data_IF_857870282162
#
_entry.id   IF_857870282162
#
_cell.length_a   1.000
_cell.length_b   1.000
_cell.length_c   1.000
_cell.angle_alpha   90.00
_cell.angle_beta   90.00
_cell.angle_gamma   90.00
#
_symmetry.space_group_name_H-M   'P 1'
#
loop_
_entity.id
_entity.type
_entity.pdbx_description
1 polymer ?
#
# COMPACT_ATOMS: atom_id res chain seq x y z
N UNK A 1 -10.81 8.39 -3.12
CA UNK A 1 -9.60 7.52 -2.68
C UNK A 1 -7.65 8.02 -3.47
N UNK A 2 -8.04 8.23 -4.29
CA UNK A 2 -6.50 8.56 -4.85
C UNK A 2 -5.75 9.91 -4.76
N UNK A 3 -6.70 10.70 -4.69
CA UNK A 3 -6.18 12.45 -3.82
C UNK A 3 -5.72 11.78 -2.10
N UNK A 4 -6.28 11.00 -1.85
CA UNK A 4 -6.12 10.63 -0.38
C UNK A 4 -5.19 10.34 -0.47
N UNK A 5 -4.23 9.12 -1.38
CA UNK A 5 -3.11 8.49 -0.87
C UNK A 5 -1.93 9.85 -0.87
N UNK A 6 -2.36 10.93 -1.38
CA UNK A 6 -1.26 11.66 -1.32
C UNK A 6 -1.35 13.11 -0.62
N UNK A 7 -2.26 12.54 0.63
CA UNK A 7 -2.94 13.47 1.47
C UNK A 7 -2.06 12.96 3.12
N UNK A 8 -1.78 14.14 4.02
CA UNK A 8 -1.07 14.00 4.91
C UNK A 8 -1.87 14.68 6.20
N UNK A 9 -2.80 13.89 7.28
CA UNK A 9 -3.03 14.66 8.40
C UNK A 9 -2.23 15.58 9.05
N UNK A 10 -1.02 14.91 9.71
CA UNK A 10 -0.19 16.00 10.49
C UNK A 10 1.65 16.24 9.53
N UNK A 11 2.68 16.63 10.28
CA UNK A 11 3.74 16.67 9.80
C UNK A 11 4.35 15.52 9.96
N UNK A 12 4.45 14.91 11.41
CA UNK A 12 4.73 13.65 11.32
C UNK A 12 4.64 12.38 10.64
N UNK A 13 2.97 12.27 10.43
CA UNK A 13 2.70 11.55 9.47
C UNK A 13 3.43 11.74 8.39
N UNK A 14 3.73 12.71 7.78
CA UNK A 14 3.78 13.46 6.35
C UNK A 14 5.92 12.78 6.81
N UNK A 15 6.36 13.19 7.39
CA UNK A 15 7.70 13.23 7.46
C UNK A 15 8.03 11.37 7.30
N UNK A 16 7.23 10.71 8.46
CA UNK A 16 7.79 9.23 8.46
C UNK A 16 6.87 8.22 7.33
N UNK A 17 5.62 8.69 6.33
CA UNK A 17 5.45 8.48 5.23
C UNK A 17 6.75 8.39 3.89
N UNK A 18 7.19 9.78 4.18
CA UNK A 18 8.18 10.19 3.07
C UNK A 18 9.55 9.18 3.40
N UNK A 19 9.96 9.11 4.81
CA UNK A 19 11.19 8.52 4.89
C UNK A 19 10.98 7.07 4.66
N UNK A 20 10.11 6.77 4.70
CA UNK A 20 9.37 4.95 4.68
C UNK A 20 9.66 4.81 2.91
N UNK A 21 9.05 5.48 2.51
CA UNK A 21 8.87 5.92 1.33
C UNK A 21 10.14 5.54 0.24
N UNK A 22 11.13 6.28 0.79
CA UNK A 22 12.52 6.95 0.36
C UNK A 22 13.12 6.10 0.68
N UNK A 23 13.26 5.11 1.76
CA UNK A 23 14.04 3.61 2.27
C UNK A 23 13.87 3.02 1.67
N UNK A 24 12.52 2.21 1.23
CA UNK A 24 12.32 1.23 0.86
C UNK A 24 11.38 1.37 -0.97
N UNK A 25 11.03 2.49 -1.31
CA UNK A 25 10.82 2.56 -2.83
C UNK A 25 11.29 2.38 -3.87
N UNK A 26 12.74 1.94 -4.01
CA UNK A 26 13.79 1.40 -5.17
C UNK A 26 14.05 0.16 -5.33
N UNK A 27 13.75 -0.62 -3.71
CA UNK A 27 13.56 -1.95 -3.94
C UNK A 27 12.58 -2.21 -4.01
N UNK A 28 11.29 -1.69 -3.75
CA UNK A 28 9.84 -1.76 -4.60
C UNK A 28 9.79 -1.95 -5.97
N UNK A 29 10.49 -1.18 -6.47
CA UNK A 29 10.26 -0.57 -7.76
C UNK A 29 11.23 -1.66 -8.51
N UNK A 30 12.13 -1.87 -8.34
CA UNK A 30 13.18 -3.05 -9.16
C UNK A 30 12.20 -4.73 -8.57
N UNK A 31 11.22 -4.92 -7.79
CA UNK A 31 10.62 -6.20 -7.11
C UNK A 31 9.49 -5.75 -8.26
N UNK A 32 8.64 -4.89 -8.43
CA UNK A 32 7.38 -4.76 -9.23
C UNK A 32 8.13 -5.22 -10.56
N UNK A 33 8.86 -4.58 -11.02
CA UNK A 33 9.71 -4.64 -12.68
C UNK A 33 10.27 -6.40 -13.08
N UNK A 34 11.17 -6.41 -12.29
CA UNK A 34 12.16 -7.45 -12.73
C UNK A 34 11.49 -8.98 -12.16
N UNK A 35 10.73 -9.30 -11.19
CA UNK A 35 10.90 -10.73 -10.34
C UNK A 35 10.16 -11.50 -10.71
N UNK A 36 8.87 -11.30 -12.04
CA UNK A 36 8.08 -11.75 -12.49
C UNK A 36 7.52 -11.84 -13.79
N UNK A 37 8.38 -11.48 -14.56
CA UNK A 37 8.67 -11.81 -16.07
C UNK A 37 9.13 -13.17 -16.59
N UNK A 38 8.26 -14.23 -16.85
CA UNK A 38 8.60 -15.81 -17.65
C UNK A 38 8.17 -15.45 -18.57
N UNK A 39 7.95 -14.32 -19.52
CA UNK A 39 7.33 -14.53 -20.64
C UNK A 39 8.26 -13.12 -21.44
N UNK A 40 7.79 -12.74 -22.73
CA UNK A 40 8.41 -11.76 -23.74
C UNK A 40 7.77 -10.58 -23.08
N UNK A 41 8.70 -9.90 -22.70
CA UNK A 41 8.51 -8.33 -22.00
C UNK A 41 8.60 -7.51 -22.68
N UNK A 42 7.54 -6.58 -23.34
CA UNK A 42 7.53 -5.85 -23.76
C UNK A 42 8.47 -4.31 -22.97
N UNK A 43 9.38 -4.30 -23.78
CA UNK A 43 10.40 -3.47 -23.11
C UNK A 43 9.79 -2.18 -22.72
N UNK A 44 10.35 -1.88 -21.60
CA UNK A 44 9.89 -0.22 -20.98
C UNK A 44 11.34 0.70 -20.93
N UNK A 45 11.06 1.91 -20.76
CA UNK A 45 12.04 2.85 -21.15
C UNK A 45 12.61 2.94 -19.76
N UNK A 46 11.77 2.73 -18.89
CA UNK A 46 11.26 3.08 -17.51
C UNK A 46 11.18 2.41 -16.49
N UNK A 47 11.29 1.96 -15.08
CA UNK A 47 10.39 1.61 -13.65
C UNK A 47 9.70 2.18 -13.08
N UNK A 48 9.52 3.07 -13.89
CA UNK A 48 8.48 4.33 -12.84
C UNK A 48 7.26 4.36 -13.12
N UNK A 49 6.62 3.26 -14.28
CA UNK A 49 5.03 3.43 -14.45
C UNK A 49 4.83 2.24 -14.19
N UNK A 50 5.16 1.37 -13.60
CA UNK A 50 4.62 0.08 -13.37
C UNK A 50 4.86 0.59 -11.66
N UNK A 51 5.28 1.00 -11.30
CA UNK A 51 5.41 1.30 -9.80
C UNK A 51 4.41 2.36 -9.60
N UNK A 52 4.08 3.69 -10.11
CA UNK A 52 3.46 4.44 -9.55
C UNK A 52 2.29 3.45 -9.97
N UNK A 53 1.97 2.34 -10.80
CA UNK A 53 0.23 2.01 -10.84
C UNK A 53 0.38 1.04 -9.57
N UNK A 54 1.68 0.52 -9.31
CA UNK A 54 1.24 -0.53 -7.49
C UNK A 54 1.21 0.61 -6.65
N UNK A 55 1.90 1.75 -6.65
CA UNK A 55 1.71 2.29 -5.32
C UNK A 55 0.21 3.04 -4.90
N UNK A 56 -0.42 3.54 -6.17
CA UNK A 56 -1.28 4.24 -6.46
C UNK A 56 -2.80 3.22 -6.25
N UNK A 57 -2.59 1.80 -7.07
CA UNK A 57 -3.64 0.89 -7.01
C UNK A 57 -3.70 0.86 -5.46
N UNK A 58 -2.24 0.50 -4.95
CA UNK A 58 -1.77 -0.35 -3.56
C UNK A 58 -2.99 0.87 -2.31
N UNK A 59 -2.27 2.44 -2.65
CA UNK A 59 -3.13 2.86 -1.70
C UNK A 59 -4.52 3.52 -1.70
N UNK A 60 -5.23 3.39 -3.29
CA UNK A 60 -7.04 3.19 -3.21
C UNK A 60 -7.31 2.02 -2.82
N UNK A 61 -6.78 0.60 -2.68
CA UNK A 61 -7.10 -0.60 -2.07
C UNK A 61 -7.57 -0.28 -0.68
N UNK A 62 -5.98 0.26 -0.35
CA UNK A 62 -6.06 0.30 1.53
C UNK A 62 -6.94 1.45 2.10
N UNK A 63 -7.05 2.49 1.00
CA UNK A 63 -8.11 3.37 1.91
C UNK A 63 -9.63 2.46 1.27
N UNK A 64 -10.10 2.07 0.47
CA UNK A 64 -11.18 1.12 0.18
C UNK A 64 -11.43 0.30 1.33
N UNK A 65 -10.71 -0.18 1.54
CA UNK A 65 -10.71 -1.37 2.95
C UNK A 65 -10.92 -0.78 3.90
N UNK A 66 -10.02 0.18 4.21
CA UNK A 66 -10.47 1.58 5.82
C UNK A 66 -12.00 1.64 5.39
N UNK A 67 -12.09 2.38 4.13
CA UNK A 67 -13.51 3.52 4.35
C UNK A 67 -15.08 2.19 4.06
N UNK A 68 -14.83 0.58 4.00
CA UNK A 68 -15.62 -0.40 4.39
C UNK A 68 -15.76 -0.44 5.66
N UNK A 69 -14.94 -0.60 6.15
CA UNK A 69 -14.96 -1.04 7.62
C UNK A 69 -15.22 -0.13 8.58
N UNK A 70 -14.86 1.34 8.11
CA UNK A 70 -15.20 2.27 8.98
C UNK A 70 -16.71 2.57 8.96
N UNK A 71 -17.60 2.30 7.34
CA UNK A 71 -18.94 1.97 7.57
C UNK A 71 -19.52 1.22 7.88
N UNK A 72 -18.98 -0.09 8.07
CA UNK A 72 -19.84 -1.30 8.47
C UNK A 72 -19.75 -0.58 9.95
N UNK A 73 -18.65 -0.43 11.00
CA UNK A 73 -18.37 -0.04 12.16
C UNK A 73 -19.61 1.02 12.68
N UNK A 74 -19.29 2.17 11.63
CA UNK A 74 -20.45 3.35 11.53
C UNK A 74 -21.85 2.63 11.83
N UNK A 75 -22.63 2.07 11.14
CA UNK A 75 -23.01 1.15 10.92
C UNK A 75 -24.07 0.41 12.20
N UNK A 76 -22.83 -0.22 12.91
CA UNK A 76 -23.33 -0.88 13.92
C UNK A 76 -23.41 -0.17 14.89
N UNK A 77 -22.45 0.86 15.59
CA UNK A 77 -22.51 1.68 16.46
C UNK A 77 -23.93 2.86 16.47
N UNK A 78 -24.18 3.08 15.37
CA UNK A 78 -25.75 3.65 15.25
C UNK A 78 -26.88 2.53 15.89
N UNK A 79 -26.79 1.54 15.25
CA UNK A 79 -27.14 0.38 15.82
C UNK A 79 -27.69 0.53 17.27
N UNK A 80 -26.29 0.03 17.75
CA UNK A 80 -26.43 -0.67 19.07
C UNK A 80 -26.43 0.79 20.23
N UNK A 81 -26.35 1.77 19.78
CA UNK A 81 -26.12 3.29 20.84
C UNK A 81 -26.66 4.30 20.06
N UNK A 82 -26.36 5.12 19.26
CA UNK A 82 -27.19 6.40 18.93
C UNK A 82 -26.15 7.41 17.82
N UNK A 83 -26.78 8.28 17.17
CA UNK A 83 -26.28 8.68 15.73
C UNK A 83 -25.35 9.44 16.33
N UNK A 84 -25.01 10.24 17.38
CA UNK A 84 -24.41 11.20 17.95
C UNK A 84 -23.07 10.31 18.99
N UNK A 85 -23.40 9.63 19.15
CA UNK A 85 -22.17 8.34 19.46
C UNK A 85 -21.20 7.75 18.23
N UNK A 86 -21.93 7.72 17.32
CA UNK A 86 -21.00 6.79 16.29
C UNK A 86 -20.35 8.34 15.21
N UNK A 87 -21.05 9.51 15.42
CA UNK A 87 -20.59 10.77 14.79
C UNK A 87 -19.28 10.86 15.47
N UNK A 88 -19.00 11.07 16.71
CA UNK A 88 -17.81 10.99 17.90
C UNK A 88 -17.33 9.98 18.24
N UNK A 89 -17.74 8.73 17.81
CA UNK A 89 -16.14 7.62 18.06
C UNK A 89 -15.76 7.20 16.54
N UNK A 90 -16.58 7.10 15.49
CA UNK A 90 -16.08 6.83 14.12
C UNK A 90 -16.18 7.69 12.94
N UNK A 91 -16.72 8.70 13.15
CA UNK A 91 -17.06 10.13 11.83
C UNK A 91 -16.25 10.87 11.68
N UNK A 92 -14.52 10.69 13.11
CA UNK A 92 -13.74 11.18 12.54
C UNK A 92 -12.31 10.83 11.82
N UNK A 93 -12.70 9.46 11.76
CA UNK A 93 -11.13 8.73 11.31
C UNK A 93 -11.02 8.95 9.12
N UNK A 94 -10.64 9.97 9.12
CA UNK A 94 -10.63 9.66 7.60
C UNK A 94 -9.37 8.84 7.61
N UNK A 95 -9.63 7.81 6.34
CA UNK A 95 -8.28 7.08 5.65
C UNK A 95 -7.32 8.36 4.58
N UNK A 96 -6.40 8.66 5.54
CA UNK A 96 -5.83 9.47 4.48
C UNK A 96 -4.20 9.32 4.81
N UNK A 97 -3.27 8.81 3.38
CA UNK A 97 -2.03 8.81 3.72
C UNK A 97 -1.42 7.88 2.83
N UNK A 98 -0.40 7.98 1.97
CA UNK A 98 0.20 7.06 1.49
C UNK A 98 0.54 5.93 2.31
N UNK A 99 0.26 5.83 3.34
CA UNK A 99 0.63 4.59 4.28
C UNK A 99 0.12 3.39 4.25
N UNK A 100 -0.84 3.06 3.59
CA UNK A 100 -1.12 1.85 2.87
C UNK A 100 -0.38 1.33 1.66
N UNK A 101 0.18 2.01 0.39
CA UNK A 101 0.78 2.04 -0.25
C UNK A 101 2.16 1.54 -0.44
N UNK A 102 2.84 2.33 1.13
CA UNK A 102 4.17 2.01 1.90
C UNK A 102 3.99 0.58 1.92
N UNK A 103 3.03 -0.02 3.34
CA UNK A 103 3.00 -1.26 3.31
C UNK A 103 2.67 -2.22 2.48
N UNK A 104 1.83 -1.61 1.21
CA UNK A 104 2.32 -2.82 0.60
C UNK A 104 3.79 -3.08 -0.11
N UNK A 105 4.49 -1.76 -0.50
CA UNK A 105 5.77 -1.68 -0.84
C UNK A 105 6.98 -2.37 0.13
N UNK A 106 6.47 -2.36 1.64
CA UNK A 106 7.53 -2.93 2.68
C UNK A 106 6.42 -4.42 2.05
N UNK A 107 5.82 -4.87 2.16
CA UNK A 107 5.12 -6.23 2.08
C UNK A 107 6.08 -6.95 0.35
N UNK A 108 5.75 -6.56 -0.59
CA UNK A 108 6.93 -7.16 -1.58
C UNK A 108 8.05 -7.36 -1.55
N UNK A 109 9.41 -5.89 -0.91
CA UNK A 109 10.15 -5.74 -0.70
C UNK A 109 10.75 -7.01 0.54
N UNK A 110 9.94 -7.10 1.13
CA UNK A 110 10.42 -8.23 2.67
C UNK A 110 10.25 -9.75 1.80
N UNK A 111 9.05 -10.00 0.94
CA UNK A 111 9.28 -11.24 -0.03
C UNK A 111 9.99 -11.58 -0.94
N UNK A 112 11.06 -10.27 -1.49
CA UNK A 112 12.20 -10.06 -2.35
C UNK A 112 13.26 -10.30 -1.49
N UNK A 113 13.74 -9.85 -0.32
CA UNK A 113 14.49 -9.32 0.33
C UNK A 113 14.76 -9.50 1.78
N UNK A 114 14.22 -10.91 2.06
CA UNK A 114 13.97 -10.92 3.70
C UNK A 114 14.76 -10.83 4.66
N UNK A 115 16.02 -10.75 4.22
CA UNK A 115 16.97 -10.54 5.26
C UNK A 115 17.62 -8.81 5.21
N UNK A 116 17.14 -8.58 4.06
CA UNK A 116 17.30 -6.82 4.22
C UNK A 116 17.16 -6.12 5.60
N UNK A 117 18.45 -5.44 5.46
CA UNK A 117 18.38 -4.19 7.11
C UNK A 117 17.89 -3.17 6.97
N UNK A 118 16.94 -3.19 7.87
CA UNK A 118 16.14 -2.56 8.09
C UNK A 118 16.83 -1.29 9.34
N UNK A 119 16.61 0.22 9.16
CA UNK A 119 17.34 0.60 10.12
C UNK A 119 16.40 1.18 11.11
N UNK A 120 16.69 1.81 12.39
CA UNK A 120 15.49 2.99 12.91
C UNK A 120 15.89 4.28 12.67
N UNK A 121 15.29 5.38 12.28
CA UNK A 121 15.25 6.23 11.91
C UNK A 121 16.38 7.31 12.38
N UNK A 122 16.37 7.34 14.07
CA UNK A 122 16.74 7.64 15.09
C UNK A 122 17.83 6.86 15.50
N UNK A 123 18.11 5.78 15.33
CA UNK A 123 19.30 4.58 15.86
C UNK A 123 19.93 3.82 14.68
N UNK A 124 19.97 4.27 13.48
CA UNK A 124 20.62 3.71 12.43
C UNK A 124 21.52 2.41 12.33
N UNK A 125 22.25 2.75 13.85
CA UNK A 125 23.42 1.50 13.99
C UNK A 125 22.51 0.33 14.31
N UNK A 126 21.26 0.33 15.00
CA UNK A 126 20.63 -0.86 15.20
C UNK A 126 19.37 -1.57 13.85
N UNK A 127 19.88 -2.45 13.59
CA UNK A 127 19.27 -2.37 12.27
C UNK A 127 18.63 -4.07 12.80
N UNK A 128 17.45 -4.70 11.95
CA UNK A 128 17.03 -5.79 11.90
C UNK A 128 16.48 -6.03 10.72
N UNK A 129 16.28 -7.86 10.56
CA UNK A 129 15.49 -7.94 8.78
C UNK A 129 14.28 -7.48 8.70
N UNK A 130 14.23 -7.34 7.84
CA UNK A 130 12.74 -6.46 7.25
C UNK A 130 12.03 -7.06 7.26
N UNK A 131 11.78 -8.97 7.11
CA UNK A 131 10.86 -9.78 7.67
C UNK A 131 10.13 -9.68 8.89
N UNK A 132 11.24 -9.48 10.15
CA UNK A 132 10.88 -9.02 11.32
C UNK A 132 9.81 -7.67 11.31
N UNK A 133 11.13 -6.80 10.72
CA UNK A 133 10.58 -5.16 10.83
C UNK A 133 8.40 -5.58 10.19
N UNK A 134 8.29 -5.76 8.90
CA UNK A 134 7.23 -6.28 8.15
C UNK A 134 5.86 -6.99 9.47
N UNK A 135 6.42 -8.31 10.40
CA UNK A 135 5.73 -8.70 11.15
C UNK A 135 5.81 -7.72 12.37
N UNK A 136 6.26 -7.33 12.81
CA UNK A 136 5.62 -6.03 14.06
C UNK A 136 5.64 -5.12 13.80
N UNK A 137 5.44 -4.38 12.70
CA UNK A 137 4.29 -3.51 12.24
C UNK A 137 3.26 -3.91 11.76
N UNK A 138 2.47 -5.21 11.43
CA UNK A 138 1.32 -5.98 11.49
C UNK A 138 0.83 -6.42 13.11
N UNK A 139 1.76 -6.90 13.57
CA UNK A 139 1.44 -6.94 14.90
C UNK A 139 0.69 -5.69 15.87
N UNK A 140 1.75 -4.77 15.42
CA UNK A 140 1.43 -3.68 16.15
C UNK A 140 0.01 -3.31 15.66
N UNK A 141 -0.72 -3.38 14.56
CA UNK A 141 -1.39 -2.65 14.00
C UNK A 141 -2.78 -3.39 14.47
N UNK A 142 -2.59 -5.19 14.48
CA UNK A 142 -3.57 -6.02 15.01
C UNK A 142 -3.86 -5.77 16.49
N UNK A 143 -3.09 -5.45 17.55
CA UNK A 143 -2.91 -4.79 18.76
C UNK A 143 -3.39 -3.54 18.88
N UNK A 144 -3.08 -2.37 17.60
CA UNK A 144 -4.18 -1.21 17.93
C UNK A 144 -5.52 -1.61 17.46
N UNK A 145 -5.59 -2.48 16.73
CA UNK A 145 -7.31 -2.67 16.46
C UNK A 145 -8.02 -3.62 17.90
N UNK A 146 -7.28 -4.42 18.22
CA UNK A 146 -8.00 -4.98 19.49
C UNK A 146 -7.64 -4.36 20.49
N UNK A 147 -7.00 -2.96 20.93
CA UNK A 147 -6.97 -2.25 22.15
C UNK A 147 -7.37 -0.71 21.99
N UNK A 148 -7.86 -0.66 20.68
CA UNK A 148 -9.12 0.76 20.05
C UNK A 148 -7.83 1.86 20.11
N UNK A 149 -6.68 1.71 19.50
CA UNK A 149 -6.24 2.84 19.77
C UNK A 149 -6.66 3.32 18.11
N UNK A 150 -6.56 4.48 18.51
CA UNK A 150 -7.07 5.77 16.89
C UNK A 150 -5.87 6.15 16.43
N UNK A 151 -4.72 6.71 16.90
CA UNK A 151 -3.57 7.62 16.11
C UNK A 151 -3.53 6.94 14.77
N UNK A 152 -3.48 5.81 14.03
CA UNK A 152 -3.57 5.26 13.01
C UNK A 152 -4.66 4.63 12.19
N UNK A 153 -4.42 4.30 10.85
CA UNK A 153 -5.47 3.60 10.36
C UNK A 153 -4.72 2.31 9.82
N UNK A 154 -5.12 1.60 11.42
CA UNK A 154 -5.02 -0.17 10.95
C UNK A 154 -5.54 -0.78 9.97
N UNK A 155 -6.54 0.20 9.27
CA UNK A 155 -7.62 -1.61 8.40
C UNK A 155 -6.63 -0.96 6.96
N UNK A 156 -6.67 0.12 6.89
CA UNK A 156 -5.60 1.11 5.65
C UNK A 156 -4.34 0.00 5.44
N UNK A 157 -3.27 0.14 6.74
CA UNK A 157 -2.05 -0.63 6.67
C UNK A 157 -2.47 -2.20 6.22
N UNK A 158 -3.37 -2.87 7.21
CA UNK A 158 -3.45 -4.05 6.60
C UNK A 158 -3.76 -4.60 5.57
N UNK A 159 -4.91 -3.67 5.02
CA UNK A 159 -5.21 -3.77 3.59
C UNK A 159 -4.05 -3.43 2.61
N UNK A 160 -3.29 -2.41 2.31
CA UNK A 160 -2.20 -2.17 1.87
C UNK A 160 -0.89 -3.46 2.04
N UNK A 161 -1.05 -4.05 2.81
CA UNK A 161 0.09 -5.69 3.18
C UNK A 161 -0.30 -6.81 2.35
N UNK A 162 -1.66 -6.98 2.83
CA UNK A 162 -2.72 -7.56 2.05
C UNK A 162 -2.26 -7.56 0.43
N UNK A 163 -2.34 -6.46 0.00
CA UNK A 163 -2.35 -5.92 -1.64
C UNK A 163 -0.91 -6.34 -1.63
N UNK A 164 0.15 -5.71 -1.08
CA UNK A 164 1.29 -6.26 -1.54
C UNK A 164 1.44 -7.52 -1.90
N UNK A 165 1.23 -8.07 -0.88
CA UNK A 165 1.21 -9.85 -0.84
C UNK A 165 0.21 -9.86 -2.34
N UNK A 166 -0.71 -10.22 -2.33
CA UNK A 166 -1.38 -10.64 -4.10
C UNK A 166 -0.49 -10.27 -5.43
N UNK A 167 -0.24 -8.39 -4.88
CA UNK A 167 0.86 -8.25 -5.95
C UNK A 167 2.02 -8.73 -6.39
N UNK A 168 2.54 -9.63 -5.49
CA UNK A 168 3.66 -10.32 -5.26
C UNK A 168 3.38 -11.76 -6.20
N UNK A 169 2.33 -12.12 -6.46
CA UNK A 169 2.23 -13.47 -7.21
C UNK A 169 1.69 -12.86 -8.69
N UNK A 170 0.71 -11.91 -8.52
CA UNK A 170 -0.39 -11.77 -9.71
C UNK A 170 0.46 -10.38 -10.16
N UNK A 171 1.12 -9.34 -9.38
CA UNK A 171 1.02 -7.83 -10.45
C UNK A 171 1.67 -7.90 -11.54
N UNK A 172 2.79 -8.43 -12.01
CA UNK A 172 3.59 -8.18 -12.82
C UNK A 172 3.24 -8.95 -14.04
N UNK A 173 2.64 -9.91 -13.71
CA UNK A 173 1.41 -10.97 -15.20
C UNK A 173 0.44 -9.79 -15.47
N UNK A 174 -0.27 -9.43 -14.92
CA UNK A 174 -1.35 -8.48 -14.74
C UNK A 174 -1.14 -7.06 -15.74
N UNK A 175 -0.19 -6.86 -14.88
CA UNK A 175 0.93 -5.33 -15.96
C UNK A 175 0.85 -5.99 -17.57
N UNK A 176 1.76 -6.85 -17.42
CA UNK A 176 2.29 -7.57 -18.87
C UNK A 176 1.16 -7.73 -20.06
N UNK A 177 0.05 -8.31 -19.80
CA UNK A 177 -1.26 -8.24 -19.95
C UNK A 177 -1.74 -7.20 -20.44
N UNK A 178 -2.11 -6.50 -19.64
CA UNK A 178 -2.27 -5.00 -19.43
C UNK A 178 -1.78 -3.82 -20.95
N UNK A 179 -0.23 -4.13 -20.96
CA UNK A 179 0.59 -3.55 -21.52
C UNK A 179 0.37 -4.24 -23.30
N UNK A 180 0.51 -5.62 -23.38
CA UNK A 180 0.12 -6.33 -24.62
C UNK A 180 -1.06 -6.21 -25.03
N UNK A 181 -2.31 -5.38 -24.06
CA UNK A 181 -3.90 -5.71 -24.94
C UNK A 181 -4.08 -3.95 -25.16
N UNK A 182 -2.72 -3.33 -24.68
CA UNK A 182 -2.70 -1.47 -25.06
C UNK A 182 -2.20 -1.63 -26.36
N UNK A 183 -1.25 -1.83 -26.35
CA UNK A 183 -0.26 -2.08 -27.90
C UNK A 183 -1.45 -2.93 -29.17
N UNK A 184 -1.86 -3.71 -28.82
CA UNK A 184 -2.44 -4.73 -29.82
C UNK A 184 -3.50 -3.61 -30.69
N UNK A 185 -4.24 -2.85 -29.22
CA UNK A 185 -5.45 -1.87 -29.72
C UNK A 185 -4.47 -0.19 -30.41
N UNK A 186 -3.62 0.07 -30.09
CA UNK A 186 -2.87 0.96 -31.25
C UNK A 186 -2.21 0.72 -32.24
N UNK A 187 -2.03 -0.65 -32.50
CA UNK A 187 -1.41 -1.16 -33.77
C UNK A 187 -3.05 -1.34 -34.66
N UNK A 188 -3.92 -1.85 -34.06
CA UNK A 188 -5.33 -1.99 -34.57
C UNK A 188 -5.98 -0.82 -35.15
N UNK A 189 -5.54 0.31 -34.66
CA UNK A 189 -5.89 1.53 -34.63
C UNK A 189 -5.52 2.30 -35.76
N UNK A 190 -4.27 2.01 -35.96
CA UNK A 190 -3.14 2.12 -37.10
C UNK A 190 -3.29 2.05 -38.22
N UNK A 191 -4.37 1.06 -38.48
CA UNK A 191 -4.87 -0.09 -39.98
C UNK A 191 -5.75 0.70 -39.75
N UNK A 192 -6.66 1.05 -39.65
CA UNK A 192 -7.65 1.40 -39.64
C UNK A 192 -8.27 2.78 -40.14
N UNK A 193 -6.83 3.88 -40.22
CA UNK A 193 -7.21 5.02 -40.71
C UNK A 193 -5.88 5.53 -41.93
#
# INVERSE_FOLDING_TARGET
MLTSVFSHQTFLHYLFNNVALWSIGGSAMIVCTHINSCKPVIPEASLTPQYLTFFATAGVFAATVSHIVSAIRFRRVVKLTSLSTAKQTVGRQGSLGASGAVYGALVISALAFPDAQLGIIFLPFITFPIRVGVAGLMAADIAGILLRWRMFDHWAHLGGAAFGFIYWYLGAKSWEALKTLLIKRVKEGEYND
#
